data_IF_436576826357
#
_entry.id   IF_436576826357
#
_cell.length_a   1.000
_cell.length_b   1.000
_cell.length_c   1.000
_cell.angle_alpha   90.00
_cell.angle_beta   90.00
_cell.angle_gamma   90.00
#
_symmetry.space_group_name_H-M   'P 1'
#
loop_
_entity.id
_entity.type
_entity.pdbx_description
1 polymer ?
#
# COMPACT_ATOMS: atom_id res chain seq x y z
N UNK A 1 -10.14 -26.64 -15.76
CA UNK A 1 -8.04 -25.91 -15.99
C UNK A 1 -7.80 -24.71 -16.06
N UNK A 2 -8.05 -23.90 -16.76
CA UNK A 2 -8.23 -21.98 -16.71
C UNK A 2 -8.63 -21.72 -15.39
N UNK A 3 -9.29 -22.28 -14.96
CA UNK A 3 -9.92 -21.44 -13.25
C UNK A 3 -9.21 -21.93 -12.13
N UNK A 4 -8.49 -23.11 -12.14
CA UNK A 4 -7.63 -23.64 -11.38
C UNK A 4 -6.23 -23.09 -11.23
N UNK A 5 -5.76 -23.00 -12.57
CA UNK A 5 -4.33 -22.10 -12.73
C UNK A 5 -4.74 -20.73 -12.27
N UNK A 6 -5.83 -19.64 -12.94
CA UNK A 6 -6.37 -18.61 -12.21
C UNK A 6 -6.15 -18.36 -10.76
N UNK A 7 -7.03 -19.08 -10.18
CA UNK A 7 -6.71 -19.42 -8.54
C UNK A 7 -5.42 -19.53 -7.87
N UNK A 8 -4.44 -20.42 -8.58
CA UNK A 8 -3.06 -20.89 -7.96
C UNK A 8 -2.50 -19.46 -8.30
N UNK A 9 -2.25 -18.65 -9.33
CA UNK A 9 -1.44 -17.49 -9.73
C UNK A 9 -1.83 -16.28 -8.67
N UNK A 10 -3.45 -16.12 -8.58
CA UNK A 10 -4.05 -14.89 -7.47
C UNK A 10 -3.62 -15.15 -5.72
N UNK A 11 -3.53 -16.75 -5.32
CA UNK A 11 -3.38 -17.18 -4.10
C UNK A 11 -1.74 -16.90 -4.14
N UNK A 12 -0.52 -17.07 -5.10
CA UNK A 12 0.67 -17.31 -5.39
C UNK A 12 0.85 -15.51 -5.38
N UNK A 13 0.41 -14.66 -6.13
CA UNK A 13 0.47 -13.08 -6.07
C UNK A 13 0.07 -12.58 -4.65
N UNK A 14 -1.24 -13.05 -3.83
CA UNK A 14 -0.92 -12.43 -2.47
C UNK A 14 0.05 -12.64 -1.78
N UNK A 15 0.82 -13.74 -1.62
CA UNK A 15 1.96 -14.65 -0.49
C UNK A 15 3.25 -14.23 -1.12
N UNK A 16 3.81 -14.07 -2.50
CA UNK A 16 4.94 -13.58 -3.08
C UNK A 16 4.95 -12.37 -4.51
N UNK A 17 5.96 -12.00 -4.39
CA UNK A 17 6.16 -11.15 -5.98
C UNK A 17 6.22 -12.02 -6.43
N UNK A 18 7.65 -12.91 -6.08
CA UNK A 18 7.83 -13.89 -7.64
C UNK A 18 7.85 -15.31 -7.31
N UNK A 19 7.61 -16.50 -8.01
CA UNK A 19 7.16 -17.53 -7.60
C UNK A 19 7.51 -18.79 -9.08
N UNK A 20 8.01 -20.09 -8.61
CA UNK A 20 8.66 -20.35 -9.26
C UNK A 20 7.86 -21.81 -10.35
N UNK A 21 8.23 -22.29 -11.02
CA UNK A 21 7.50 -23.07 -12.08
C UNK A 21 6.66 -24.22 -11.11
N UNK A 22 7.09 -24.85 -10.31
CA UNK A 22 7.19 -25.79 -9.06
C UNK A 22 5.97 -25.58 -8.40
N UNK A 23 5.87 -24.55 -7.92
CA UNK A 23 5.05 -23.51 -7.31
C UNK A 23 4.11 -23.51 -7.97
N UNK A 24 3.90 -23.07 -8.82
CA UNK A 24 2.61 -22.96 -9.83
C UNK A 24 2.04 -24.54 -10.47
N UNK A 25 3.11 -25.26 -10.51
CA UNK A 25 2.32 -26.67 -11.02
C UNK A 25 1.80 -27.45 -9.37
N UNK A 26 2.61 -27.16 -8.39
CA UNK A 26 2.02 -28.22 -7.18
C UNK A 26 0.72 -26.59 -6.85
N UNK A 27 0.49 -25.61 -7.07
CA UNK A 27 -0.23 -25.51 -6.39
C UNK A 27 -1.98 -25.58 -7.38
N UNK A 28 -1.50 -25.51 -8.98
CA UNK A 28 -2.59 -25.78 -10.00
C UNK A 28 -2.94 -27.23 -9.78
N UNK A 29 -2.00 -28.36 -9.20
CA UNK A 29 -2.25 -29.71 -9.08
C UNK A 29 -3.12 -30.04 -7.94
N UNK A 30 -3.08 -29.24 -6.90
CA UNK A 30 -3.54 -29.06 -5.81
C UNK A 30 -5.12 -28.91 -5.54
N UNK A 31 -5.47 -27.86 -6.62
CA UNK A 31 -6.54 -27.73 -7.03
C UNK A 31 -7.24 -28.30 -8.00
N UNK A 32 -6.65 -29.32 -8.54
CA UNK A 32 -7.46 -30.63 -9.91
C UNK A 32 -8.06 -31.77 -9.04
N UNK A 33 -9.46 -32.61 -9.22
CA UNK A 33 -9.67 -33.44 -8.94
C UNK A 33 -8.61 -34.69 -9.84
N UNK A 34 -8.29 -35.47 -9.02
CA UNK A 34 -7.17 -36.52 -9.22
C UNK A 34 -7.79 -37.70 -10.64
N UNK A 35 -7.09 -37.11 -11.70
CA UNK A 35 -7.38 -37.54 -13.12
C UNK A 35 -6.37 -38.15 -13.70
N UNK A 36 -6.64 -39.19 -14.53
CA UNK A 36 -5.20 -39.59 -15.47
C UNK A 36 -4.59 -37.99 -16.43
N UNK A 37 -3.44 -38.34 -16.51
CA UNK A 37 -2.72 -36.60 -17.42
C UNK A 37 -3.04 -35.41 -16.82
N UNK A 38 -3.01 -35.09 -15.00
CA UNK A 38 -2.99 -34.28 -14.56
C UNK A 38 -2.28 -33.38 -14.06
N UNK A 39 -0.77 -34.00 -14.72
CA UNK A 39 0.36 -32.65 -14.71
C UNK A 39 0.64 -32.46 -15.84
N UNK A 40 0.01 -33.11 -16.72
CA UNK A 40 0.13 -32.53 -18.49
C UNK A 40 -1.01 -31.61 -18.67
N UNK A 41 -2.43 -31.27 -18.23
CA UNK A 41 -3.52 -30.53 -18.26
C UNK A 41 -2.68 -29.62 -17.32
N UNK A 42 -2.39 -29.62 -15.95
CA UNK A 42 -1.78 -28.54 -15.43
C UNK A 42 -0.54 -27.82 -15.76
N UNK A 43 0.29 -28.27 -17.01
CA UNK A 43 1.24 -27.63 -17.34
C UNK A 43 0.72 -26.86 -18.66
N UNK A 44 -0.32 -27.58 -19.52
CA UNK A 44 -0.79 -27.01 -20.54
C UNK A 44 -1.63 -25.55 -20.47
N UNK A 45 -1.84 -25.76 -19.19
CA UNK A 45 -2.76 -25.01 -18.29
C UNK A 45 -1.96 -23.49 -18.04
N UNK A 46 -0.36 -23.90 -17.70
CA UNK A 46 0.64 -22.68 -17.08
C UNK A 46 0.80 -22.32 -18.37
N UNK A 47 1.29 -22.82 -19.52
CA UNK A 47 1.78 -22.66 -20.61
C UNK A 47 0.97 -21.85 -20.85
N UNK A 48 -0.78 -21.98 -21.36
CA UNK A 48 -1.62 -20.99 -22.12
C UNK A 48 -1.97 -19.83 -21.20
N UNK A 49 -1.63 -19.39 -19.74
CA UNK A 49 -1.38 -18.40 -18.46
C UNK A 49 -0.10 -17.72 -18.99
N UNK A 50 0.83 -18.23 -19.68
CA UNK A 50 2.16 -17.40 -20.11
C UNK A 50 1.84 -16.79 -21.58
N UNK A 51 1.45 -17.61 -22.13
CA UNK A 51 0.56 -17.06 -23.64
C UNK A 51 -0.30 -16.07 -23.28
N UNK A 52 -1.35 -15.87 -22.51
CA UNK A 52 -2.20 -15.09 -21.92
C UNK A 52 -1.51 -14.10 -21.12
N UNK A 53 -0.07 -13.93 -21.10
CA UNK A 53 0.59 -13.06 -20.31
C UNK A 53 0.06 -12.67 -19.03
N UNK A 54 -0.70 -13.82 -18.05
CA UNK A 54 -1.10 -13.62 -17.05
C UNK A 54 -0.39 -14.06 -15.97
N UNK A 55 0.65 -15.11 -16.58
CA UNK A 55 2.50 -15.33 -16.02
C UNK A 55 3.07 -14.79 -16.87
N UNK A 56 3.84 -14.03 -16.25
CA UNK A 56 5.02 -12.66 -16.92
C UNK A 56 6.54 -13.34 -16.41
N UNK A 57 7.42 -14.11 -17.75
CA UNK A 57 8.60 -15.20 -16.98
C UNK A 57 9.68 -13.71 -16.66
N UNK A 58 10.06 -13.76 -15.76
CA UNK A 58 11.47 -12.74 -15.06
C UNK A 58 13.12 -13.65 -15.64
N UNK A 59 12.83 -14.93 -15.36
CA UNK A 59 14.30 -15.83 -15.72
C UNK A 59 13.38 -17.00 -16.12
N UNK A 60 13.74 -17.22 -17.57
CA UNK A 60 13.34 -18.65 -18.31
C UNK A 60 14.15 -19.90 -17.69
N UNK A 61 15.26 -19.41 -17.37
CA UNK A 61 16.08 -20.50 -17.35
C UNK A 61 15.96 -20.72 -15.67
N UNK A 62 15.62 -20.54 -14.56
CA UNK A 62 15.25 -20.58 -13.92
C UNK A 62 14.15 -20.74 -13.30
N UNK A 63 12.83 -20.41 -14.22
CA UNK A 63 11.82 -20.79 -14.53
C UNK A 63 11.27 -19.42 -13.32
N UNK A 64 11.51 -18.80 -13.36
CA UNK A 64 10.88 -17.72 -12.56
C UNK A 64 9.95 -16.68 -12.98
N UNK A 65 9.11 -16.11 -12.49
CA UNK A 65 7.49 -15.88 -12.73
C UNK A 65 7.22 -14.52 -12.04
N UNK A 66 6.46 -13.77 -12.68
CA UNK A 66 5.45 -12.59 -12.13
C UNK A 66 4.02 -13.01 -12.31
N UNK A 67 2.90 -12.37 -11.65
CA UNK A 67 2.04 -11.95 -12.06
C UNK A 67 1.77 -10.90 -13.15
N UNK A 68 0.35 -10.93 -13.60
CA UNK A 68 -0.01 -9.28 -14.22
C UNK A 68 -0.39 -9.17 -13.12
N UNK A 69 -1.15 -9.38 -12.49
CA UNK A 69 -1.93 -9.07 -10.92
C UNK A 69 -0.88 -7.95 -10.56
N UNK A 70 0.31 -8.66 -10.23
CA UNK A 70 1.44 -7.82 -9.39
C UNK A 70 1.70 -6.75 -10.16
N UNK A 71 2.01 -7.11 -11.56
CA UNK A 71 2.50 -5.81 -12.14
C UNK A 71 1.64 -4.71 -12.58
N UNK A 72 0.25 -5.43 -12.56
CA UNK A 72 -0.39 -3.98 -13.07
C UNK A 72 -0.76 -2.99 -11.58
N UNK A 73 -0.44 -3.64 -10.30
CA UNK A 73 -0.64 -2.73 -9.12
C UNK A 73 0.61 -2.37 -9.21
N UNK A 74 1.34 -2.44 -9.23
CA UNK A 74 2.97 -1.59 -9.15
C UNK A 74 2.46 -0.55 -10.19
N UNK A 75 1.94 -0.50 -11.68
CA UNK A 75 1.96 0.31 -12.49
C UNK A 75 0.76 1.28 -11.73
N UNK A 76 0.07 1.03 -11.33
CA UNK A 76 -1.56 1.62 -10.61
C UNK A 76 -0.71 2.60 -9.82
N UNK A 77 0.12 1.83 -8.57
CA UNK A 77 0.80 3.04 -7.54
C UNK A 77 1.87 3.98 -8.29
N UNK A 78 2.38 3.55 -9.11
CA UNK A 78 3.27 4.17 -9.59
C UNK A 78 2.70 5.24 -10.72
N UNK A 79 1.60 5.50 -11.59
CA UNK A 79 0.67 6.13 -11.81
C UNK A 79 -0.08 6.98 -11.20
N UNK A 80 -0.40 6.89 -9.54
CA UNK A 80 -1.38 7.29 -9.01
C UNK A 80 0.07 8.04 -8.31
N UNK A 81 0.82 7.87 -8.06
CA UNK A 81 2.33 8.79 -7.31
C UNK A 81 2.58 9.72 -8.18
N UNK A 82 2.47 9.44 -9.49
CA UNK A 82 3.23 10.06 -10.34
C UNK A 82 2.02 11.77 -10.39
N UNK A 83 1.22 11.35 -10.84
CA UNK A 83 -0.67 11.68 -10.83
C UNK A 83 -0.09 13.09 -9.40
N UNK A 84 -0.26 12.54 -8.20
CA UNK A 84 -0.43 12.85 -6.76
C UNK A 84 0.79 14.09 -6.53
N UNK A 85 2.49 13.79 -7.23
CA UNK A 85 3.48 14.29 -7.08
C UNK A 85 3.23 15.82 -8.57
N UNK A 86 2.70 15.38 -9.49
CA UNK A 86 2.32 16.31 -11.05
C UNK A 86 1.10 17.40 -10.57
N UNK A 87 -0.13 16.79 -10.31
CA UNK A 87 -1.23 17.49 -9.76
C UNK A 87 -1.92 18.01 -8.67
N UNK A 88 -1.20 17.40 -7.26
CA UNK A 88 -1.82 17.77 -6.16
C UNK A 88 -0.87 19.08 -5.40
N UNK A 89 -1.54 19.87 -4.83
CA UNK A 89 -1.04 21.46 -4.53
C UNK A 89 -1.02 21.37 -2.64
N UNK A 90 -0.11 21.40 -2.20
CA UNK A 90 -0.36 21.30 -0.36
C UNK A 90 -1.03 22.45 -0.49
N UNK A 91 -1.81 22.60 0.00
CA UNK A 91 -2.64 24.10 0.44
C UNK A 91 -2.29 24.40 2.11
N UNK A 92 -2.04 25.65 2.33
CA UNK A 92 -2.06 26.27 3.79
C UNK A 92 -3.11 27.31 4.32
N UNK A 93 -4.05 27.40 5.53
CA UNK A 93 -4.83 27.97 6.01
C UNK A 93 -4.63 28.94 7.54
N UNK A 94 -4.44 29.83 7.05
CA UNK A 94 -3.37 30.51 8.22
C UNK A 94 -4.85 30.74 8.99
N UNK A 95 -5.30 31.27 9.18
CA UNK A 95 -6.92 31.36 9.86
C UNK A 95 -7.39 30.10 10.73
N UNK A 96 -6.62 29.39 10.57
CA UNK A 96 -6.94 27.96 10.81
C UNK A 96 -5.75 27.33 11.50
N UNK A 97 -4.36 27.67 11.47
CA UNK A 97 -3.03 27.48 11.98
C UNK A 97 -3.15 27.35 13.55
N UNK A 98 -2.68 26.47 14.06
CA UNK A 98 -2.66 26.10 15.30
C UNK A 98 -1.28 26.19 15.56
N UNK A 99 -1.12 26.96 16.88
CA UNK A 99 0.54 27.11 17.09
C UNK A 99 0.75 25.83 17.55
N UNK A 100 2.82 25.53 17.79
CA UNK A 100 2.86 23.95 17.90
C UNK A 100 3.60 24.53 19.33
N UNK A 101 3.47 23.25 19.94
CA UNK A 101 3.65 22.90 21.33
C UNK A 101 5.42 22.76 21.55
N UNK A 102 5.99 22.27 20.32
CA UNK A 102 7.14 21.58 20.13
C UNK A 102 7.96 22.27 18.84
N UNK A 103 9.30 22.56 18.92
CA UNK A 103 9.88 22.58 17.96
C UNK A 103 9.72 21.76 17.06
N UNK A 104 10.04 21.56 15.03
CA UNK A 104 9.95 20.82 14.34
C UNK A 104 10.89 20.14 13.95
N UNK A 105 11.03 18.69 14.06
CA UNK A 105 12.40 17.82 13.80
C UNK A 105 12.92 18.39 12.45
N UNK A 106 13.94 18.12 12.06
CA UNK A 106 14.62 18.24 10.53
C UNK A 106 13.93 18.30 9.52
N UNK A 107 13.50 16.64 9.86
CA UNK A 107 12.79 15.77 8.59
C UNK A 107 11.45 16.56 7.78
N UNK A 108 10.66 17.41 9.28
CA UNK A 108 9.70 17.71 9.08
C UNK A 108 9.52 19.00 8.66
N UNK A 109 10.46 19.82 9.29
CA UNK A 109 11.19 21.20 8.16
C UNK A 109 11.42 21.54 7.36
N UNK A 110 12.19 20.28 6.61
CA UNK A 110 12.15 19.82 5.13
C UNK A 110 10.92 20.31 4.32
N UNK A 111 10.17 18.97 4.85
CA UNK A 111 8.43 18.80 4.69
C UNK A 111 7.45 19.97 4.59
N UNK A 112 8.14 20.83 5.44
CA UNK A 112 7.31 22.15 5.60
C UNK A 112 7.73 23.14 4.83
N UNK A 113 9.05 23.26 4.38
CA UNK A 113 9.57 23.91 3.07
C UNK A 113 9.01 23.68 1.70
N UNK A 114 9.11 22.13 1.34
CA UNK A 114 8.70 21.64 -0.01
C UNK A 114 7.80 21.60 -0.31
N UNK A 115 6.49 21.43 0.82
CA UNK A 115 5.29 21.10 0.80
C UNK A 115 4.78 20.76 -0.20
N UNK A 116 5.54 19.41 -0.26
CA UNK A 116 5.12 18.53 -1.31
C UNK A 116 3.84 17.39 -1.51
N UNK A 117 3.22 17.02 -1.75
CA UNK A 117 1.86 16.47 -1.43
C UNK A 117 2.16 14.63 -0.89
N UNK A 118 3.53 14.07 -1.41
CA UNK A 118 3.29 13.03 -0.90
C UNK A 118 5.18 13.07 -0.42
N UNK A 119 4.86 12.18 1.11
CA UNK A 119 6.77 12.35 1.37
C UNK A 119 6.86 11.05 2.09
N UNK A 120 7.79 10.35 1.83
CA UNK A 120 8.15 9.41 2.94
C UNK A 120 8.87 9.76 3.74
N UNK A 121 8.93 9.51 4.89
CA UNK A 121 9.90 9.92 6.27
C UNK A 121 10.66 8.20 6.56
N UNK A 122 11.47 8.66 6.40
CA UNK A 122 12.72 6.94 6.84
C UNK A 122 13.27 7.63 8.24
N UNK A 123 13.14 6.62 9.03
CA UNK A 123 13.22 6.85 9.98
C UNK A 123 14.20 5.23 11.11
N UNK A 124 15.05 5.40 11.59
CA UNK A 124 15.17 4.16 12.57
C UNK A 124 14.62 4.55 13.81
N UNK A 125 14.07 3.50 14.86
CA UNK A 125 13.46 3.29 16.01
C UNK A 125 12.37 2.41 16.28
N UNK A 126 12.07 2.35 17.49
CA UNK A 126 11.01 1.56 17.58
C UNK A 126 9.62 2.54 17.27
N UNK A 127 8.63 1.61 18.36
CA UNK A 127 7.34 2.32 18.44
C UNK A 127 7.36 3.72 18.56
N UNK A 128 8.02 4.10 19.62
CA UNK A 128 7.63 5.69 20.15
C UNK A 128 8.50 6.44 19.37
N UNK A 129 9.53 6.39 19.07
CA UNK A 129 10.37 6.82 17.79
C UNK A 129 9.09 7.26 16.32
N UNK A 130 8.33 6.18 15.81
CA UNK A 130 7.69 6.78 14.92
C UNK A 130 6.21 7.07 15.87
N UNK A 131 6.01 7.02 16.92
CA UNK A 131 4.89 8.28 17.62
C UNK A 131 5.39 9.57 17.32
N UNK A 132 6.50 10.12 17.93
CA UNK A 132 7.04 10.97 18.40
C UNK A 132 6.90 11.90 16.61
N UNK A 133 7.13 11.18 15.49
CA UNK A 133 7.54 11.78 14.51
C UNK A 133 5.82 11.59 13.71
N UNK A 134 5.16 10.87 14.38
CA UNK A 134 3.81 10.91 13.51
C UNK A 134 3.00 12.51 14.83
N UNK A 135 3.25 12.49 15.18
CA UNK A 135 3.11 13.69 16.27
C UNK A 135 3.84 15.32 15.83
N UNK A 136 4.92 14.90 14.94
CA UNK A 136 5.60 16.69 14.95
C UNK A 136 4.87 16.85 13.30
N UNK A 137 4.56 15.47 12.25
CA UNK A 137 3.74 15.67 11.05
C UNK A 137 2.65 16.48 11.22
N UNK A 138 1.46 15.43 12.43
CA UNK A 138 0.60 16.29 12.76
C UNK A 138 0.31 17.65 13.03
N UNK A 139 1.23 17.89 14.13
CA UNK A 139 1.28 19.30 14.74
C UNK A 139 1.91 19.81 12.83
N UNK A 140 2.77 19.87 12.82
CA UNK A 140 3.15 20.59 11.50
C UNK A 140 1.54 20.82 10.25
N UNK A 141 1.32 19.82 9.98
CA UNK A 141 -0.54 20.03 9.28
C UNK A 141 -1.26 21.17 10.08
N UNK A 142 -1.42 20.74 11.23
CA UNK A 142 -2.00 21.87 12.00
C UNK A 142 -1.28 23.14 12.00
N UNK A 143 -0.62 23.52 11.78
CA UNK A 143 0.23 24.64 12.03
C UNK A 143 0.09 25.43 10.78
N UNK A 144 -0.01 24.35 9.44
CA UNK A 144 -0.91 25.33 8.36
C UNK A 144 -2.17 25.08 8.41
N UNK A 145 -2.88 24.56 9.45
CA UNK A 145 -4.43 24.84 9.57
C UNK A 145 -5.21 23.61 8.63
N UNK A 146 -4.27 22.64 8.36
CA UNK A 146 -5.00 21.40 7.77
C UNK A 146 -5.84 20.59 8.80
N UNK A 147 -6.60 19.81 8.48
CA UNK A 147 -6.81 18.53 9.36
C UNK A 147 -5.93 17.25 8.63
N UNK A 148 -6.12 16.28 9.90
CA UNK A 148 -5.19 15.55 10.06
C UNK A 148 -5.89 14.26 10.33
N UNK A 149 -5.57 13.25 9.57
CA UNK A 149 -5.75 11.95 9.76
C UNK A 149 -4.48 11.01 9.48
N UNK A 150 -4.85 9.84 10.75
CA UNK A 150 -4.03 9.07 11.04
C UNK A 150 -3.97 7.70 10.99
N UNK A 151 -3.65 7.10 9.77
CA UNK A 151 -4.19 5.36 9.81
C UNK A 151 -2.86 4.21 9.74
N UNK A 152 -3.59 3.60 11.20
CA UNK A 152 -2.67 2.88 11.74
C UNK A 152 -2.74 1.45 10.82
N UNK A 153 -1.75 0.74 10.95
CA UNK A 153 -1.66 -1.17 10.03
C UNK A 153 -2.64 -1.59 10.89
N UNK A 154 -2.54 -1.91 12.40
CA UNK A 154 -2.97 -2.65 13.15
C UNK A 154 -3.79 -2.02 14.46
N UNK A 155 -4.61 -2.89 15.31
CA UNK A 155 -4.88 -2.14 16.23
C UNK A 155 -4.10 -1.99 17.52
N UNK A 156 -2.85 -2.76 17.83
CA UNK A 156 -2.06 -2.59 18.29
C UNK A 156 -1.37 -1.07 18.58
N UNK A 157 -0.83 -0.56 17.28
CA UNK A 157 -0.23 0.18 16.52
C UNK A 157 -1.22 1.73 17.02
N UNK A 158 -2.23 1.71 16.43
CA UNK A 158 -3.57 2.44 16.74
C UNK A 158 -3.76 2.83 18.16
N UNK A 159 -3.83 2.09 18.68
CA UNK A 159 -4.01 2.21 20.36
C UNK A 159 -2.73 2.89 20.91
N UNK A 160 -1.57 1.97 20.58
CA UNK A 160 -0.47 3.21 20.68
C UNK A 160 -0.48 4.39 20.21
N UNK A 161 -0.78 4.98 19.06
CA UNK A 161 -0.86 6.19 18.27
C UNK A 161 -1.96 7.19 19.27
N UNK A 162 -3.03 6.67 19.81
CA UNK A 162 -4.06 7.10 20.58
C UNK A 162 -3.94 7.41 21.56
N UNK A 163 -2.10 6.80 22.45
CA UNK A 163 -1.99 7.58 23.47
C UNK A 163 -1.33 9.08 23.51
N UNK A 164 -1.01 9.06 22.72
CA UNK A 164 -0.60 10.65 22.55
C UNK A 164 -1.49 11.87 22.65
N UNK A 165 -1.75 12.82 23.09
CA UNK A 165 -2.76 13.64 23.22
C UNK A 165 -3.09 14.92 21.63
N UNK A 166 -1.74 14.66 21.08
CA UNK A 166 -1.60 15.15 19.84
C UNK A 166 -2.47 14.23 18.85
N UNK A 167 -2.52 13.07 18.86
CA UNK A 167 -2.72 12.05 18.29
C UNK A 167 -4.31 11.59 18.20
N UNK A 168 -4.44 11.24 19.45
CA UNK A 168 -6.19 10.98 20.20
C UNK A 168 -7.28 11.41 19.56
N UNK A 169 -8.24 10.86 18.64
CA UNK A 169 -9.53 11.20 17.66
C UNK A 169 -8.82 11.46 16.67
N UNK A 170 -7.62 11.31 15.94
CA UNK A 170 -7.61 11.30 14.46
C UNK A 170 -7.12 10.09 13.74
N UNK A 171 -6.57 9.02 15.42
CA UNK A 171 -6.29 7.49 14.49
C UNK A 171 -7.35 7.12 14.40
N UNK A 172 -7.07 6.28 12.73
CA UNK A 172 -8.48 4.63 12.40
C UNK A 172 -7.15 4.23 11.94
N UNK A 173 -7.94 2.92 11.93
CA UNK A 173 -7.44 1.70 11.30
C UNK A 173 -7.92 1.01 10.01
N UNK A 174 -6.64 1.14 9.29
CA UNK A 174 -6.92 0.25 8.14
C UNK A 174 -8.46 -0.12 7.47
N UNK A 175 -8.89 -0.73 8.67
CA UNK A 175 -9.88 -1.99 8.32
C UNK A 175 -11.47 -1.09 8.38
N UNK A 176 -11.14 0.26 9.02
CA UNK A 176 -12.06 1.16 9.11
C UNK A 176 -12.41 1.69 7.87
N UNK A 177 -11.11 2.05 7.18
CA UNK A 177 -11.36 3.08 6.11
C UNK A 177 -12.43 2.88 5.02
N UNK A 178 -13.11 3.45 4.42
CA UNK A 178 -14.01 3.26 3.09
C UNK A 178 -14.27 4.40 2.66
N UNK A 179 -14.33 4.33 0.93
CA UNK A 179 -14.53 5.56 0.30
C UNK A 179 -15.38 7.03 1.09
N UNK A 180 -16.38 6.79 1.86
CA UNK A 180 -16.76 7.97 2.54
C UNK A 180 -15.61 8.89 3.55
N UNK A 181 -14.60 7.91 4.28
CA UNK A 181 -13.93 8.55 5.00
C UNK A 181 -12.60 9.20 4.27
N UNK A 182 -12.23 8.73 2.98
CA UNK A 182 -10.76 9.18 2.26
C UNK A 182 -11.37 10.58 1.43
N UNK A 183 -12.62 10.74 1.19
CA UNK A 183 -13.05 11.53 0.40
C UNK A 183 -14.20 12.46 1.18
N UNK A 184 -13.82 13.50 2.32
CA UNK A 184 -14.90 14.33 2.77
C UNK A 184 -14.77 15.30 1.34
N UNK A 185 -14.82 15.17 0.53
CA UNK A 185 -15.05 16.17 -0.35
C UNK A 185 -16.83 16.78 -0.07
N UNK A 186 -16.57 18.19 1.02
CA UNK A 186 -17.76 19.18 1.26
C UNK A 186 -18.49 19.25 -0.15
N UNK A 187 -19.73 19.40 0.03
CA UNK A 187 -20.54 19.20 -1.10
C UNK A 187 -20.86 20.88 -0.93
N UNK A 188 -20.22 21.51 -1.48
CA UNK A 188 -20.61 22.92 -2.18
C UNK A 188 -22.03 22.98 -2.05
N UNK A 189 -23.20 23.85 -0.98
CA UNK A 189 -24.12 23.94 -1.63
C UNK A 189 -23.59 25.39 -1.59
#
# INVERSE_FOLDING_TARGET
>A
MQKAVSDTISALSEKKVQFTWSEMLAGTVSRLPSASGLFEQARAGIDAAIEGQRLIPLDREKGIFTSDIHLLNELSVHQLARTAIQEQTVLVFPERAKARDMPAGDAVSVLTQDKSPVAILSGRGGAQTLRERTEDVAMMARAQGREVMVIAADGRSGQFLSESPHLAGQVMLRSQMNAGTVLHHQRWQ
#
